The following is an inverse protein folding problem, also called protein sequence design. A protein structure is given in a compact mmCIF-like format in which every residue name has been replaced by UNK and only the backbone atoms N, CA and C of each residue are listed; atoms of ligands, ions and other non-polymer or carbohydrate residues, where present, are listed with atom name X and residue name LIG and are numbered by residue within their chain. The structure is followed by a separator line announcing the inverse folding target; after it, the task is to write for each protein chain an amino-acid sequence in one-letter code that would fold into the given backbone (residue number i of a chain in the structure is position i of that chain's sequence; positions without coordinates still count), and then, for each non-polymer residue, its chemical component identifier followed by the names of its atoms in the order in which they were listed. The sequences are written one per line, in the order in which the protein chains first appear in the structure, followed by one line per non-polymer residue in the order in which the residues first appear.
data_IF_521781390326
#
_entry.id   IF_521781390326
#
_cell.length_a   1.000
_cell.length_b   1.000
_cell.length_c   1.000
_cell.angle_alpha   90.00
_cell.angle_beta   90.00
_cell.angle_gamma   90.00
#
_symmetry.space_group_name_H-M   'P 1'
#
loop_
_entity.id
_entity.type
_entity.pdbx_description
1 polymer ?
#
# COMPACT_ATOMS: atom_id res chain seq x y z
N UNK A 1 -6.07 46.40 -47.03
CA UNK A 1 -6.21 46.55 -45.52
C UNK A 1 -4.74 47.50 -45.03
N UNK A 2 -5.04 48.03 -44.21
CA UNK A 2 -4.39 49.05 -43.57
C UNK A 2 -4.03 48.91 -42.05
N UNK A 3 -3.53 49.47 -41.66
CA UNK A 3 -2.55 49.40 -40.20
C UNK A 3 -2.35 50.53 -40.27
N UNK A 4 -2.49 51.46 -39.13
CA UNK A 4 -1.62 52.54 -38.28
C UNK A 4 -0.52 51.96 -37.89
N UNK A 5 0.76 52.41 -37.92
CA UNK A 5 2.01 51.82 -37.17
C UNK A 5 3.25 52.87 -37.38
N UNK A 6 3.59 52.82 -36.07
CA UNK A 6 4.77 54.23 -36.06
C UNK A 6 4.36 55.75 -36.76
N UNK A 7 3.20 56.11 -36.64
CA UNK A 7 2.46 57.27 -37.20
C UNK A 7 2.30 57.40 -38.64
N UNK A 8 2.52 56.05 -39.30
CA UNK A 8 2.46 55.79 -40.56
C UNK A 8 1.52 54.49 -41.04
N UNK A 9 0.34 55.23 -42.20
CA UNK A 9 -0.81 53.54 -42.45
C UNK A 9 0.12 52.68 -43.78
N UNK A 10 0.67 51.56 -43.02
CA UNK A 10 1.42 50.68 -43.55
C UNK A 10 0.07 49.25 -44.05
N UNK A 11 0.22 49.18 -45.49
CA UNK A 11 -0.43 47.69 -45.88
C UNK A 11 0.06 46.94 -45.18
N UNK A 12 -0.94 46.13 -44.59
CA UNK A 12 -0.85 44.34 -43.62
C UNK A 12 -0.99 43.48 -44.57
N UNK A 13 -2.28 43.76 -45.41
CA UNK A 13 -3.10 42.79 -46.45
C UNK A 13 -3.53 42.91 -47.78
N UNK A 14 -3.33 42.40 -48.86
CA UNK A 14 -4.40 41.98 -49.55
C UNK A 14 -5.07 40.93 -49.70
N UNK A 15 -6.75 41.31 -50.30
CA UNK A 15 -7.98 40.10 -49.49
C UNK A 15 -8.83 40.37 -50.87
N UNK A 16 -9.56 39.21 -51.72
CA UNK A 16 -10.57 39.02 -52.68
C UNK A 16 -12.00 39.43 -52.21
N UNK A 17 -11.61 38.48 -50.49
CA UNK A 17 -12.76 38.85 -49.97
C UNK A 17 -13.13 40.18 -49.37
N UNK A 18 -14.52 40.31 -48.20
CA UNK A 18 -14.75 41.60 -47.68
C UNK A 18 -14.79 41.60 -46.01
N UNK A 19 -13.59 40.39 -45.82
CA UNK A 19 -13.50 40.42 -44.39
C UNK A 19 -11.96 40.40 -44.52
N UNK A 20 -10.98 40.36 -43.84
CA UNK A 20 -9.84 40.08 -42.79
C UNK A 20 -9.45 39.66 -41.59
N UNK A 21 -9.29 38.80 -41.16
CA UNK A 21 -8.54 38.52 -39.98
C UNK A 21 -7.05 38.81 -39.38
N UNK A 22 -6.92 40.01 -38.66
CA UNK A 22 -5.55 40.64 -38.04
C UNK A 22 -4.95 39.61 -37.13
N UNK A 23 -3.76 39.27 -36.94
CA UNK A 23 -3.33 37.95 -36.25
C UNK A 23 -1.76 38.65 -36.22
N UNK A 24 -1.33 38.03 -34.45
CA UNK A 24 -0.09 38.63 -33.96
C UNK A 24 -0.49 40.14 -33.29
N UNK A 25 -1.15 40.68 -32.88
CA UNK A 25 -1.20 41.92 -32.22
C UNK A 25 -0.93 41.90 -31.07
N UNK A 26 -0.24 42.33 -30.42
CA UNK A 26 0.15 42.80 -28.62
C UNK A 26 -1.17 43.36 -28.30
N UNK A 27 -1.01 43.30 -27.19
CA UNK A 27 -2.70 44.13 -26.39
C UNK A 27 -2.52 45.68 -26.46
N UNK A 28 -3.38 46.21 -27.05
CA UNK A 28 -3.45 47.67 -27.45
C UNK A 28 -4.41 47.89 -28.60
N UNK A 29 -4.48 49.36 -28.70
CA UNK A 29 -5.47 50.15 -29.61
C UNK A 29 -4.71 50.64 -30.76
N UNK A 30 -5.85 49.98 -31.85
CA UNK A 30 -5.00 49.86 -33.46
C UNK A 30 -6.16 50.48 -33.86
N UNK A 31 -5.57 51.21 -35.07
CA UNK A 31 -6.37 52.03 -35.86
C UNK A 31 -5.74 51.06 -37.49
N UNK A 32 -7.48 51.55 -38.03
CA UNK A 32 -7.08 50.28 -39.54
C UNK A 32 -8.12 51.66 -40.59
N UNK A 33 -7.29 50.87 -41.60
CA UNK A 33 -8.87 51.41 -42.78
C UNK A 33 -8.37 50.05 -43.79
N UNK A 34 -9.71 50.42 -45.06
CA UNK A 34 -9.50 49.99 -46.22
C UNK A 34 -9.75 50.55 -47.41
N UNK A 35 -9.46 50.09 -48.72
CA UNK A 35 -9.65 50.14 -49.71
C UNK A 35 -9.92 49.34 -50.51
N UNK A 36 -10.89 49.49 -51.93
CA UNK A 36 -10.85 48.94 -52.90
C UNK A 36 -9.58 49.19 -54.33
N UNK A 37 -9.58 48.02 -54.53
CA UNK A 37 -8.41 47.92 -55.61
C UNK A 37 -8.79 46.73 -56.83
N UNK A 38 -9.07 47.57 -58.17
CA UNK A 38 -9.24 46.69 -59.00
C UNK A 38 -8.13 46.72 -60.45
N UNK A 39 -7.35 45.51 -60.18
CA UNK A 39 -6.11 45.49 -61.76
C UNK A 39 -7.11 45.60 -63.02
N UNK A 40 -6.32 46.23 -63.96
CA UNK A 40 -6.86 46.54 -65.21
C UNK A 40 -6.12 45.09 -66.20
N UNK A 41 -6.53 45.34 -67.41
CA UNK A 41 -5.74 44.09 -68.53
C UNK A 41 -4.01 44.37 -68.82
N UNK A 42 -3.83 45.74 -68.07
CA UNK A 42 -2.15 45.84 -68.35
C UNK A 42 -1.48 45.25 -66.96
N UNK A 43 -2.02 44.96 -66.03
CA UNK A 43 -1.69 44.51 -64.58
C UNK A 43 -1.66 45.77 -63.74
N UNK A 44 -1.98 47.10 -63.96
CA UNK A 44 -2.04 47.82 -63.15
C UNK A 44 -3.36 48.46 -61.83
N UNK A 45 -2.85 48.80 -60.64
CA UNK A 45 -3.85 48.68 -59.89
C UNK A 45 -4.38 50.09 -59.66
N UNK A 46 -5.58 49.75 -59.79
CA UNK A 46 -6.65 51.31 -59.76
C UNK A 46 -7.33 51.48 -58.33
N UNK A 47 -7.00 52.18 -57.52
CA UNK A 47 -7.53 52.54 -55.97
C UNK A 47 -8.79 53.03 -55.89
N UNK A 48 -9.17 52.62 -55.24
CA UNK A 48 -10.45 53.93 -54.40
C UNK A 48 -10.28 54.76 -53.23
N UNK A 49 -11.24 55.38 -52.82
CA UNK A 49 -10.84 55.94 -51.84
C UNK A 49 -10.57 55.00 -50.49
N UNK A 50 -9.91 55.34 -49.63
CA UNK A 50 -10.10 54.74 -48.19
C UNK A 50 -11.45 55.06 -48.00
N UNK A 51 -11.97 53.81 -46.69
CA UNK A 51 -12.96 53.72 -45.78
C UNK A 51 -12.43 55.06 -44.55
N UNK A 52 -13.62 55.06 -43.69
CA UNK A 52 -13.59 55.81 -42.31
C UNK A 52 -12.35 55.03 -41.77
N UNK A 53 -11.62 55.69 -40.82
CA UNK A 53 -10.94 55.08 -39.98
C UNK A 53 -11.53 54.26 -38.76
N UNK A 54 -11.42 53.21 -38.72
CA UNK A 54 -11.94 52.04 -37.36
C UNK A 54 -10.84 51.91 -36.12
N UNK A 55 -11.13 52.22 -35.03
CA UNK A 55 -10.27 51.80 -34.00
C UNK A 55 -10.58 50.56 -33.30
N UNK A 56 -9.78 49.37 -33.28
CA UNK A 56 -10.14 48.14 -32.44
C UNK A 56 -8.89 47.79 -31.33
N UNK A 57 -9.99 47.42 -30.09
CA UNK A 57 -9.05 47.16 -29.10
C UNK A 57 -8.37 45.60 -29.05
N UNK A 58 -7.16 45.18 -29.42
CA UNK A 58 -6.59 43.98 -28.90
C UNK A 58 -6.45 43.67 -27.30
N UNK A 59 -7.18 43.09 -27.13
CA UNK A 59 -7.07 42.48 -25.68
C UNK A 59 -6.69 40.81 -25.44
N UNK A 60 -5.41 40.76 -24.68
CA UNK A 60 -4.73 39.47 -24.27
C UNK A 60 -5.68 39.10 -22.91
N UNK A 61 -6.22 37.88 -22.70
CA UNK A 61 -5.97 37.61 -21.70
C UNK A 61 -5.14 36.55 -20.63
N UNK A 62 -4.80 36.51 -19.90
CA UNK A 62 -3.66 35.59 -19.47
C UNK A 62 -3.98 34.36 -19.14
N UNK A 63 -3.03 33.37 -18.84
CA UNK A 63 -3.53 32.20 -18.98
C UNK A 63 -3.68 31.70 -17.57
N UNK A 64 -4.75 31.07 -16.87
CA UNK A 64 -5.15 30.81 -15.24
C UNK A 64 -4.04 29.69 -15.40
N UNK A 65 -3.61 29.98 -14.14
CA UNK A 65 -2.75 29.17 -13.30
C UNK A 65 -2.87 28.74 -12.08
N UNK A 66 -2.29 27.73 -11.45
CA UNK A 66 -2.87 27.31 -10.11
C UNK A 66 -4.00 26.50 -9.76
N UNK A 67 -4.47 25.65 -10.67
CA UNK A 67 -5.53 25.13 -10.51
C UNK A 67 -5.46 23.75 -9.44
N UNK A 68 -6.22 23.63 -8.51
CA UNK A 68 -6.42 22.77 -7.49
C UNK A 68 -7.24 22.32 -7.18
N UNK A 69 -7.46 21.09 -6.82
CA UNK A 69 -8.97 20.70 -5.99
C UNK A 69 -8.91 20.36 -4.49
N UNK A 70 -10.04 20.17 -4.30
CA UNK A 70 -10.63 19.55 -2.65
C UNK A 70 -11.82 18.45 -2.82
N UNK A 71 -12.18 17.58 -2.74
CA UNK A 71 -13.32 16.70 -2.53
C UNK A 71 -13.99 16.66 -1.93
N UNK A 72 -14.89 17.59 -1.22
CA UNK A 72 -15.61 17.73 0.18
C UNK A 72 -16.46 16.43 0.37
N UNK A 73 -17.01 15.25 -0.47
CA UNK A 73 -17.75 14.48 -0.54
C UNK A 73 -18.31 13.01 -1.69
N UNK A 74 -18.64 12.78 -1.99
CA UNK A 74 -18.72 11.75 -3.15
C UNK A 74 -19.77 12.07 -4.24
N UNK A 75 -19.49 13.56 -4.16
CA UNK A 75 -20.91 13.88 -5.22
C UNK A 75 -20.16 14.97 -5.79
N UNK A 76 -18.94 15.32 -5.13
CA UNK A 76 -18.49 17.09 -5.69
C UNK A 76 -16.96 17.60 -5.74
N UNK A 77 -16.51 17.92 -6.48
CA UNK A 77 -15.21 18.32 -6.68
C UNK A 77 -15.36 20.13 -6.48
N UNK A 78 -14.24 20.69 -5.57
CA UNK A 78 -14.24 21.77 -5.74
C UNK A 78 -12.69 22.18 -6.39
N UNK A 79 -12.99 22.95 -7.52
CA UNK A 79 -12.06 23.67 -8.14
C UNK A 79 -11.37 25.59 -7.62
N UNK A 80 -9.81 25.12 -7.30
CA UNK A 80 -10.04 26.72 -7.06
C UNK A 80 -8.29 26.88 -7.76
N UNK A 81 -8.48 28.22 -8.05
CA UNK A 81 -7.28 28.58 -9.19
C UNK A 81 -6.45 29.98 -8.75
N UNK A 82 -5.62 30.72 -9.09
CA UNK A 82 -5.00 32.03 -9.22
C UNK A 82 -5.81 33.06 -9.91
N UNK A 83 -6.32 34.23 -9.59
CA UNK A 83 -6.44 35.13 -10.03
C UNK A 83 -5.71 35.55 -11.27
N UNK A 84 -6.29 35.53 -12.07
CA UNK A 84 -5.83 36.43 -13.60
C UNK A 84 -6.36 37.76 -13.76
N UNK A 85 -5.16 38.60 -13.52
CA UNK A 85 -5.40 40.56 -13.69
C UNK A 85 -6.14 40.51 -15.06
N UNK A 86 -7.25 42.05 -14.46
CA UNK A 86 -8.01 42.34 -15.60
C UNK A 86 -9.47 41.35 -16.20
N UNK A 87 -8.70 39.90 -15.72
CA UNK A 87 -10.20 39.33 -16.32
C UNK A 87 -11.73 39.54 -15.33
N UNK A 88 -12.84 39.29 -16.18
CA UNK A 88 -14.06 39.55 -16.09
C UNK A 88 -14.80 38.54 -15.10
N UNK A 89 -14.15 36.97 -15.46
CA UNK A 89 -14.59 35.88 -14.89
C UNK A 89 -13.97 34.89 -15.56
N UNK A 90 -14.62 33.66 -15.52
CA UNK A 90 -13.56 32.45 -16.14
C UNK A 90 -14.89 31.40 -16.56
N UNK A 91 -14.27 30.51 -17.34
CA UNK A 91 -14.95 29.89 -18.37
C UNK A 91 -14.36 28.35 -17.49
N UNK A 92 -15.19 27.23 -16.68
CA UNK A 92 -14.37 26.08 -16.48
C UNK A 92 -15.33 25.24 -17.35
N UNK A 93 -14.38 24.20 -17.81
CA UNK A 93 -14.73 22.67 -18.44
C UNK A 93 -14.50 21.61 -17.57
N UNK A 94 -15.40 20.95 -18.03
CA UNK A 94 -14.92 19.40 -17.71
C UNK A 94 -15.12 18.18 -19.11
N UNK A 95 -14.21 17.49 -19.19
CA UNK A 95 -13.36 16.92 -20.24
C UNK A 95 -15.05 15.65 -20.41
N UNK A 96 -15.62 15.74 -21.81
CA UNK A 96 -16.87 14.74 -22.30
C UNK A 96 -16.46 14.63 -23.75
N UNK A 97 -16.09 13.55 -24.07
CA UNK A 97 -16.50 13.18 -25.34
C UNK A 97 -14.98 13.50 -25.89
N UNK A 98 -14.00 13.55 -25.19
CA UNK A 98 -12.57 14.41 -25.49
C UNK A 98 -12.65 15.26 -25.83
N UNK A 99 -13.76 16.53 -25.64
CA UNK A 99 -13.57 18.07 -25.94
C UNK A 99 -13.90 18.29 -24.20
N UNK A 100 -13.44 20.04 -23.93
CA UNK A 100 -14.36 20.86 -22.82
C UNK A 100 -15.24 21.49 -22.87
N UNK A 101 -16.45 21.41 -22.73
CA UNK A 101 -17.87 21.66 -22.76
C UNK A 101 -17.59 22.73 -21.60
N UNK A 102 -18.18 24.24 -21.51
CA UNK A 102 -18.09 24.90 -20.57
C UNK A 102 -19.49 24.39 -19.41
N UNK A 103 -19.34 24.11 -18.05
CA UNK A 103 -19.84 23.87 -17.18
C UNK A 103 -20.47 24.19 -16.21
N UNK A 104 -19.49 25.19 -15.83
CA UNK A 104 -20.10 27.00 -15.11
C UNK A 104 -19.02 27.77 -15.86
N UNK A 105 -19.66 28.88 -15.25
CA UNK A 105 -19.24 30.55 -16.14
C UNK A 105 -19.16 30.99 -14.44
N UNK A 106 -18.10 31.31 -14.01
CA UNK A 106 -17.94 32.27 -12.60
C UNK A 106 -17.42 33.45 -12.57
N UNK A 107 -17.07 34.46 -11.84
CA UNK A 107 -16.36 35.86 -11.68
C UNK A 107 -15.28 35.35 -10.77
N UNK A 108 -15.86 34.72 -9.46
CA UNK A 108 -14.58 34.42 -8.62
C UNK A 108 -13.30 33.29 -9.16
N UNK A 109 -12.49 33.15 -7.97
CA UNK A 109 -11.81 31.99 -8.79
C UNK A 109 -11.75 30.57 -7.96
N UNK A 110 -12.86 30.23 -7.78
CA UNK A 110 -13.32 28.84 -7.37
C UNK A 110 -14.88 28.48 -8.18
N UNK A 111 -14.72 27.23 -8.26
CA UNK A 111 -16.30 25.87 -8.78
C UNK A 111 -16.37 25.19 -7.74
N UNK A 112 -17.61 25.00 -7.78
CA UNK A 112 -17.70 23.57 -6.86
C UNK A 112 -18.43 22.91 -7.95
N UNK A 113 -18.09 21.73 -8.93
CA UNK A 113 -19.03 20.72 -9.59
C UNK A 113 -19.78 19.61 -8.75
N UNK A 114 -20.87 19.74 -9.25
CA UNK A 114 -22.08 19.11 -8.32
C UNK A 114 -22.40 17.84 -9.35
N UNK A 115 -23.02 16.90 -8.37
CA UNK A 115 -23.62 16.10 -9.06
C UNK A 115 -22.87 14.63 -10.00
N UNK A 116 -21.09 14.68 -9.60
CA UNK A 116 -20.12 13.72 -10.14
C UNK A 116 -20.78 12.34 -9.39
N UNK A 117 -20.75 11.29 -9.97
CA UNK A 117 -20.50 9.87 -9.43
C UNK A 117 -19.34 10.01 -8.54
N UNK A 118 -19.91 8.53 -7.68
CA UNK A 118 -19.32 8.40 -6.63
C UNK A 118 -17.72 7.82 -7.12
N UNK A 119 -16.16 8.06 -6.31
CA UNK A 119 -15.21 7.20 -7.06
C UNK A 119 -14.86 7.62 -8.29
N UNK A 120 -15.24 8.34 -9.19
CA UNK A 120 -15.30 8.59 -10.42
C UNK A 120 -13.76 9.64 -10.91
N UNK A 121 -13.70 9.36 -11.92
CA UNK A 121 -12.13 10.38 -12.11
C UNK A 121 -12.91 11.64 -13.21
N UNK A 122 -12.70 12.57 -12.91
CA UNK A 122 -12.52 13.55 -13.47
C UNK A 122 -11.45 14.66 -14.29
N UNK A 123 -11.42 15.34 -15.17
CA UNK A 123 -10.45 16.36 -16.18
C UNK A 123 -11.36 17.52 -16.15
N UNK A 124 -10.45 18.35 -15.91
CA UNK A 124 -11.12 19.64 -15.92
C UNK A 124 -9.94 20.95 -16.64
N UNK A 125 -10.82 22.03 -17.14
CA UNK A 125 -9.93 23.04 -17.49
C UNK A 125 -10.34 23.73 -17.59
N UNK A 126 -9.96 24.82 -16.95
CA UNK A 126 -10.67 26.59 -16.70
C UNK A 126 -9.39 27.51 -17.49
N UNK A 127 -10.18 28.42 -18.27
CA UNK A 127 -9.71 29.76 -18.93
C UNK A 127 -10.38 31.21 -18.31
N UNK A 128 -10.19 32.41 -18.16
CA UNK A 128 -10.21 33.32 -17.78
C UNK A 128 -10.75 33.98 -19.17
N UNK A 129 -11.66 35.12 -19.07
CA UNK A 129 -12.55 36.00 -19.94
C UNK A 129 -12.55 37.54 -19.22
N UNK A 130 -12.51 38.17 -20.61
CA UNK A 130 -12.54 39.65 -20.42
C UNK A 130 -13.50 40.10 -21.70
N UNK A 131 -14.94 40.63 -21.18
CA UNK A 131 -15.61 41.12 -21.52
C UNK A 131 -15.20 42.62 -22.45
N UNK A 132 -15.03 42.82 -23.73
CA UNK A 132 -14.44 43.90 -24.72
C UNK A 132 -16.11 43.72 -25.37
N UNK A 133 -16.76 45.49 -25.25
CA UNK A 133 -18.00 45.69 -26.43
C UNK A 133 -19.33 44.39 -26.11
N UNK A 134 -19.32 44.01 -25.18
CA UNK A 134 -20.25 42.95 -24.72
C UNK A 134 -19.48 41.67 -25.07
N UNK A 135 -18.56 41.11 -25.81
CA UNK A 135 -17.77 40.28 -26.56
C UNK A 135 -17.34 39.39 -25.22
N UNK A 136 -17.22 38.10 -24.87
CA UNK A 136 -16.26 37.48 -24.18
C UNK A 136 -15.19 37.32 -25.00
N UNK A 137 -13.61 37.43 -24.96
CA UNK A 137 -12.50 37.48 -24.95
C UNK A 137 -12.16 36.29 -23.99
N UNK A 138 -11.52 35.32 -24.87
CA UNK A 138 -10.81 34.07 -23.89
C UNK A 138 -9.41 33.86 -23.91
N UNK A 139 -8.79 33.62 -22.77
CA UNK A 139 -7.21 33.22 -22.99
C UNK A 139 -7.60 31.62 -23.57
N UNK A 140 -5.84 31.47 -23.40
CA UNK A 140 -5.97 29.67 -23.49
C UNK A 140 -6.46 29.18 -22.44
N UNK A 141 -7.02 28.04 -22.54
CA UNK A 141 -7.14 27.22 -21.33
C UNK A 141 -5.90 26.69 -20.80
N UNK A 142 -5.86 26.73 -19.13
CA UNK A 142 -4.91 26.02 -18.29
C UNK A 142 -4.56 24.36 -18.50
N UNK A 143 -3.16 24.12 -17.86
CA UNK A 143 -3.16 22.45 -18.27
C UNK A 143 -4.20 22.22 -17.68
N UNK A 144 -4.59 20.41 -17.98
CA UNK A 144 -5.08 19.35 -17.79
C UNK A 144 -5.16 18.97 -16.45
N UNK A 145 -6.35 19.33 -15.85
CA UNK A 145 -6.60 18.87 -13.76
C UNK A 145 -7.20 17.59 -13.85
N UNK A 146 -6.09 16.78 -13.46
CA UNK A 146 -7.12 15.28 -12.82
C UNK A 146 -7.65 15.58 -11.48
N UNK A 147 -8.52 14.93 -11.11
CA UNK A 147 -9.27 14.83 -10.05
C UNK A 147 -10.20 13.67 -9.67
N UNK A 148 -10.65 13.51 -8.58
CA UNK A 148 -11.35 12.17 -7.94
C UNK A 148 -12.77 12.39 -7.07
N UNK A 149 -14.12 12.30 -7.22
CA UNK A 149 -14.63 11.93 -6.15
C UNK A 149 -13.93 11.37 -4.68
N UNK A 150 -14.78 11.30 -3.94
CA UNK A 150 -14.49 10.13 -2.76
C UNK A 150 -15.15 9.30 -3.14
N UNK A 151 -15.13 7.88 -2.97
CA UNK A 151 -15.67 6.83 -2.82
C UNK A 151 -16.49 6.83 -1.77
N UNK A 152 -17.48 5.54 -1.86
CA UNK A 152 -18.58 5.68 -1.07
C UNK A 152 -17.97 4.91 0.18
N UNK A 153 -18.44 5.22 1.56
CA UNK A 153 -18.85 4.50 3.23
C UNK A 153 -18.63 2.98 2.66
N UNK A 154 -17.79 2.43 2.92
CA UNK A 154 -17.86 0.74 3.16
C UNK A 154 -18.50 0.45 4.28
N UNK A 155 -19.38 -0.44 3.67
CA UNK A 155 -20.78 -1.11 4.41
C UNK A 155 -20.51 -2.91 4.80
N UNK A 156 -20.79 -3.39 5.62
CA UNK A 156 -21.28 -4.39 5.85
C UNK A 156 -19.75 -5.33 6.11
N UNK A 157 -18.80 -4.59 6.87
CA UNK A 157 -17.83 -5.15 7.56
C UNK A 157 -18.28 -6.36 8.39
N UNK A 158 -17.41 -7.52 8.30
CA UNK A 158 -17.60 -8.54 9.05
C UNK A 158 -16.59 -9.48 8.55
N UNK A 159 -16.19 -10.26 10.28
CA UNK A 159 -14.87 -11.29 10.24
C UNK A 159 -15.64 -12.60 10.42
N UNK A 160 -14.87 -13.23 9.60
CA UNK A 160 -14.88 -15.00 9.27
C UNK A 160 -13.81 -15.48 9.70
N UNK A 161 -13.25 -16.90 9.39
CA UNK A 161 -12.66 -17.97 9.78
C UNK A 161 -11.36 -17.82 10.86
N UNK A 162 -12.20 -16.73 12.05
CA UNK A 162 -11.47 -16.59 13.16
C UNK A 162 -10.71 -17.36 14.02
N UNK A 163 -9.48 -17.62 14.49
CA UNK A 163 -8.76 -18.44 14.82
C UNK A 163 -7.93 -18.17 15.80
N UNK A 164 -7.12 -18.42 16.54
CA UNK A 164 -6.66 -17.86 17.57
C UNK A 164 -5.32 -16.65 17.18
N UNK A 165 -4.92 -16.35 15.97
CA UNK A 165 -3.84 -15.86 15.48
C UNK A 165 -4.33 -15.15 14.42
N UNK A 166 -5.45 -15.54 13.41
CA UNK A 166 -5.77 -15.29 12.34
C UNK A 166 -7.18 -14.51 11.74
N UNK A 167 -7.75 -13.52 11.69
CA UNK A 167 -8.86 -13.84 11.02
C UNK A 167 -9.38 -13.60 9.52
N UNK A 168 -10.09 -13.73 8.64
CA UNK A 168 -10.83 -12.76 7.39
C UNK A 168 -11.26 -11.78 7.75
N UNK A 169 -11.19 -10.40 7.10
CA UNK A 169 -12.10 -9.57 7.10
C UNK A 169 -12.84 -8.93 5.54
N UNK A 170 -14.41 -9.14 5.53
CA UNK A 170 -15.15 -9.28 4.14
C UNK A 170 -16.00 -7.61 4.34
N UNK A 171 -16.25 -7.42 3.09
CA UNK A 171 -17.01 -5.93 3.06
C UNK A 171 -17.96 -6.10 1.69
N UNK A 172 -18.95 -4.86 1.95
CA UNK A 172 -19.34 -4.76 1.07
C UNK A 172 -18.80 -3.58 -0.44
N UNK A 173 -18.60 -4.72 -1.54
CA UNK A 173 -17.40 -3.67 -2.64
C UNK A 173 -18.37 -2.77 -2.99
N UNK A 174 -17.32 -1.74 -3.55
CA UNK A 174 -18.05 0.14 -3.74
C UNK A 174 -16.98 0.09 -4.89
N UNK A 175 -17.33 0.93 -5.74
CA UNK A 175 -16.46 1.74 -6.66
C UNK A 175 -15.22 2.72 -6.21
N UNK A 176 -14.24 1.57 -6.05
CA UNK A 176 -12.30 2.69 -6.02
C UNK A 176 -11.47 2.48 -6.43
N UNK A 177 -10.42 2.25 -5.99
CA UNK A 177 -8.82 1.62 -6.56
C UNK A 177 -8.74 0.39 -5.09
N UNK A 178 -8.29 0.97 -4.20
CA UNK A 178 -7.92 -0.14 -2.97
C UNK A 178 -9.21 0.12 -1.80
N UNK A 179 -8.80 -0.72 -0.77
CA UNK A 179 -9.34 -0.45 0.14
C UNK A 179 -7.97 -0.46 1.70
N UNK A 180 -8.15 0.57 2.50
CA UNK A 180 -7.30 0.75 3.90
C UNK A 180 -8.04 -0.07 5.18
N UNK A 181 -7.43 -1.01 5.51
CA UNK A 181 -7.79 -1.70 6.78
C UNK A 181 -6.73 -1.13 7.88
N UNK A 182 -8.10 -0.87 8.84
CA UNK A 182 -7.06 -0.26 10.21
C UNK A 182 -7.59 -1.30 11.58
N UNK A 183 -6.36 -1.05 12.32
CA UNK A 183 -6.69 -1.63 14.01
C UNK A 183 -6.41 -0.80 14.70
N UNK A 184 -7.37 -0.63 15.99
CA UNK A 184 -7.44 0.06 16.83
C UNK A 184 -6.33 -0.56 18.13
N UNK A 185 -5.11 0.16 18.03
CA UNK A 185 -3.87 -0.34 18.88
C UNK A 185 -3.47 0.75 19.99
N UNK A 186 -3.15 0.75 21.21
CA UNK A 186 -2.57 1.64 21.92
C UNK A 186 -3.47 3.15 22.01
N UNK A 187 -4.61 2.94 21.95
CA UNK A 187 -5.20 4.71 21.93
C UNK A 187 -5.26 4.85 20.39
N UNK A 188 -4.99 4.33 19.34
CA UNK A 188 -4.90 4.85 17.97
C UNK A 188 -5.43 4.36 16.88
N UNK A 189 -5.73 4.38 16.11
CA UNK A 189 -5.75 3.30 14.83
C UNK A 189 -4.69 3.72 13.97
N UNK A 190 -4.69 2.65 13.51
CA UNK A 190 -3.22 2.37 12.74
C UNK A 190 -3.62 1.82 11.62
N UNK A 191 -3.23 1.85 10.03
CA UNK A 191 -3.22 0.88 8.65
C UNK A 191 -2.28 0.26 9.17
N UNK A 192 -3.06 -1.35 9.01
CA UNK A 192 -2.36 -2.34 8.51
C UNK A 192 -2.30 -2.87 7.46
N UNK A 193 -3.35 -2.68 6.49
CA UNK A 193 -3.27 -3.68 5.33
C UNK A 193 -3.89 -2.15 4.13
N UNK A 194 -3.67 -2.48 2.62
CA UNK A 194 -4.15 -2.74 1.97
C UNK A 194 -4.32 -3.81 0.46
N UNK A 195 -5.90 -3.52 0.36
CA UNK A 195 -6.44 -4.64 -0.56
C UNK A 195 -6.76 -3.90 -1.50
N UNK A 196 -6.96 -5.05 -2.77
CA UNK A 196 -7.46 -4.32 -4.01
C UNK A 196 -8.91 -4.81 -4.01
N UNK A 197 -9.28 -6.07 -3.44
CA UNK A 197 -10.37 -7.07 -3.03
C UNK A 197 -11.32 -6.43 -2.04
N UNK A 198 -12.47 -7.14 -1.87
CA UNK A 198 -13.69 -6.67 -0.79
C UNK A 198 -13.03 -7.41 0.11
N UNK A 199 -12.09 -7.97 0.47
CA UNK A 199 -11.48 -8.68 1.96
C UNK A 199 -9.96 -8.60 2.25
N UNK A 200 -9.86 -9.22 3.26
CA UNK A 200 -8.32 -8.65 3.70
C UNK A 200 -8.02 -9.87 4.69
N UNK A 201 -6.65 -11.17 4.35
CA UNK A 201 -6.57 -11.29 5.90
C UNK A 201 -5.92 -11.11 6.37
N UNK A 202 -6.13 -11.45 8.22
CA UNK A 202 -5.75 -10.66 9.33
C UNK A 202 -4.71 -11.76 9.76
N UNK A 203 -3.29 -11.39 10.00
CA UNK A 203 -2.59 -12.27 10.87
C UNK A 203 -2.14 -11.90 12.07
N UNK A 204 -1.01 -12.48 12.93
CA UNK A 204 -0.32 -11.80 13.56
C UNK A 204 -1.13 -11.03 15.13
N UNK A 205 -2.62 -12.17 15.50
CA UNK A 205 -3.53 -11.72 16.17
C UNK A 205 -2.95 -12.30 17.42
N UNK A 206 -2.87 -11.92 18.59
CA UNK A 206 -2.70 -12.88 20.15
C UNK A 206 -4.41 -13.77 20.07
N UNK A 207 -4.34 -14.62 20.99
CA UNK A 207 -5.28 -15.74 21.36
C UNK A 207 -5.90 -14.64 22.16
N UNK A 208 -7.71 -15.31 22.70
CA UNK A 208 -8.46 -14.60 24.08
C UNK A 208 -8.35 -13.07 23.87
N UNK A 209 -7.78 -12.29 22.73
CA UNK A 209 -8.01 -11.11 22.78
C UNK A 209 -8.31 -10.17 21.81
N UNK A 210 -9.63 -8.38 22.05
CA UNK A 210 -10.45 -8.50 21.53
C UNK A 210 -9.82 -7.15 20.79
N UNK A 211 -10.19 -7.13 19.55
CA UNK A 211 -9.48 -6.51 18.45
C UNK A 211 -10.88 -5.06 18.00
N UNK A 212 -10.63 -4.17 17.48
CA UNK A 212 -11.43 -3.36 16.65
C UNK A 212 -10.79 -3.03 15.45
N UNK A 213 -11.93 -3.43 14.40
CA UNK A 213 -11.51 -2.92 12.66
C UNK A 213 -11.90 -2.13 12.55
N UNK A 214 -11.83 -0.89 11.69
CA UNK A 214 -12.20 -0.29 10.38
C UNK A 214 -11.72 -0.53 8.97
N UNK A 215 -12.64 0.09 7.98
CA UNK A 215 -12.41 0.37 6.81
C UNK A 215 -12.77 1.16 6.04
N UNK A 216 -11.89 1.44 5.09
CA UNK A 216 -12.36 3.01 3.85
C UNK A 216 -12.03 2.39 2.77
N UNK A 217 -12.47 3.07 1.76
CA UNK A 217 -12.29 2.85 0.19
C UNK A 217 -11.61 3.82 -0.24
N UNK A 218 -10.43 3.61 -1.15
CA UNK A 218 -9.68 5.08 -1.67
C UNK A 218 -9.78 4.63 -2.81
N UNK A 219 -9.87 5.72 -3.80
CA UNK A 219 -9.73 6.08 -5.62
C UNK A 219 -8.76 6.98 -5.44
N UNK A 220 -7.43 6.58 -6.48
CA UNK A 220 -6.37 7.00 -6.95
C UNK A 220 -7.19 7.82 -8.08
N UNK A 221 -6.10 9.38 -8.37
CA UNK A 221 -6.43 9.84 -9.40
C UNK A 221 -5.38 9.36 -9.97
N UNK A 222 -5.58 10.26 -11.74
CA UNK A 222 -4.57 9.83 -12.30
C UNK A 222 -2.87 10.90 -12.45
N UNK A 223 -2.98 11.37 -11.42
CA UNK A 223 -1.99 11.75 -10.37
C UNK A 223 -1.20 11.30 -9.52
N UNK A 224 -1.82 10.28 -9.11
CA UNK A 224 -1.51 9.36 -7.71
C UNK A 224 -1.93 9.61 -6.94
N UNK A 225 -3.03 10.55 -6.70
CA UNK A 225 -3.70 11.47 -5.49
C UNK A 225 -5.05 10.39 -4.88
N UNK A 226 -4.40 10.41 -3.63
CA UNK A 226 -5.35 9.46 -2.74
C UNK A 226 -6.80 10.38 -2.55
N UNK A 227 -8.03 9.93 -3.14
CA UNK A 227 -9.25 10.44 -2.29
C UNK A 227 -10.00 8.89 -1.61
N UNK A 228 -10.10 9.51 -0.30
CA UNK A 228 -10.61 8.48 0.69
C UNK A 228 -12.58 8.60 0.96
N UNK A 229 -12.86 7.83 0.68
CA UNK A 229 -14.42 7.34 1.33
C UNK A 229 -14.23 7.65 3.00
N UNK A 230 -15.66 7.79 3.94
CA UNK A 230 -15.54 7.95 5.32
C UNK A 230 -15.18 6.49 5.51
N UNK A 231 -14.92 6.35 6.72
CA UNK A 231 -14.73 4.50 7.49
C UNK A 231 -15.96 4.10 7.51
N UNK A 232 -15.70 2.68 7.53
CA UNK A 232 -16.67 2.06 8.06
C UNK A 232 -17.08 2.23 8.89
N UNK A 233 -17.97 1.75 9.84
CA UNK A 233 -18.67 0.95 11.24
C UNK A 233 -17.27 0.51 12.07
N UNK A 234 -17.40 0.44 12.91
CA UNK A 234 -16.32 -0.55 13.76
C UNK A 234 -16.75 -1.57 13.72
N UNK A 235 -16.05 -2.64 13.96
CA UNK A 235 -16.31 -4.10 13.67
C UNK A 235 -15.18 -4.29 15.14
N UNK A 236 -16.02 -5.12 16.58
CA UNK A 236 -14.97 -5.06 17.40
C UNK A 236 -15.18 -7.49 17.06
N UNK A 237 -13.66 -7.88 17.28
CA UNK A 237 -13.92 -9.38 17.43
C UNK A 237 -12.72 -9.51 18.36
N UNK A 238 -13.28 -10.77 18.79
CA UNK A 238 -12.38 -11.54 20.05
C UNK A 238 -11.87 -12.90 19.35
N UNK A 239 -10.43 -12.78 19.22
CA UNK A 239 -10.11 -14.17 18.79
C UNK A 239 -10.11 -15.13 20.08
N UNK A 240 -10.38 -16.72 19.53
CA UNK A 240 -10.44 -17.28 20.30
C UNK A 240 -9.49 -17.79 20.77
N UNK A 241 -9.28 -19.23 21.61
CA UNK A 241 -8.30 -19.37 22.79
C UNK A 241 -7.58 -20.54 21.68
N UNK A 242 -6.44 -21.09 21.91
CA UNK A 242 -5.42 -22.34 21.24
C UNK A 242 -5.99 -22.95 21.71
N UNK A 243 -6.36 -24.35 20.22
CA UNK A 243 -6.17 -25.27 20.73
C UNK A 243 -5.40 -26.52 20.43
N UNK A 244 -5.53 -28.10 20.89
CA UNK A 244 -4.83 -28.66 20.73
C UNK A 244 -5.82 -29.87 20.07
N UNK A 245 -4.69 -29.80 18.36
CA UNK A 245 -5.78 -31.61 17.80
C UNK A 245 -5.05 -32.49 17.67
N UNK A 246 -5.18 -33.86 17.65
CA UNK A 246 -4.58 -34.72 17.73
C UNK A 246 -5.24 -35.22 16.26
N UNK A 247 -3.86 -35.53 15.11
CA UNK A 247 -4.30 -36.11 13.90
C UNK A 247 -3.48 -37.07 13.96
N UNK A 248 -3.84 -38.30 13.53
CA UNK A 248 -2.93 -39.50 12.87
C UNK A 248 -2.03 -39.59 14.15
N UNK A 249 -2.39 -39.29 15.66
CA UNK A 249 -1.51 -39.61 16.80
C UNK A 249 -0.68 -38.90 16.76
N UNK A 250 -0.75 -37.87 15.98
CA UNK A 250 0.59 -36.30 16.32
C UNK A 250 -0.66 -35.32 17.15
N UNK A 251 -0.07 -34.14 17.44
CA UNK A 251 -0.41 -33.35 18.49
C UNK A 251 -0.21 -32.11 17.67
N UNK A 252 -1.23 -31.51 17.55
CA UNK A 252 -1.16 -29.94 16.84
C UNK A 252 -2.36 -28.80 17.31
N UNK A 253 -0.94 -27.59 17.71
CA UNK A 253 -1.53 -26.44 18.21
C UNK A 253 -1.85 -25.52 17.15
N UNK A 254 -3.00 -25.11 16.74
CA UNK A 254 -2.92 -23.89 15.38
C UNK A 254 -2.59 -24.24 14.10
N UNK A 255 -2.73 -25.05 13.89
CA UNK A 255 -1.52 -26.46 12.30
C UNK A 255 -0.30 -26.54 13.13
N UNK A 256 0.42 -26.23 14.20
CA UNK A 256 1.71 -26.40 14.65
C UNK A 256 1.74 -27.53 15.14
N UNK A 257 2.97 -28.19 14.01
CA UNK A 257 3.24 -29.80 15.13
C UNK A 257 3.61 -29.71 16.48
N UNK A 258 3.62 -30.50 17.46
CA UNK A 258 4.20 -30.61 18.48
C UNK A 258 4.95 -31.74 18.83
N UNK A 259 6.35 -31.32 19.22
CA UNK A 259 7.01 -32.14 19.84
C UNK A 259 7.64 -31.32 21.08
N UNK A 260 6.96 -32.06 22.26
CA UNK A 260 8.09 -31.80 23.23
C UNK A 260 7.60 -32.77 24.56
N UNK A 261 8.32 -32.96 25.82
CA UNK A 261 7.95 -34.27 27.01
C UNK A 261 6.79 -34.32 27.15
N UNK A 262 5.58 -33.11 26.81
CA UNK A 262 4.53 -33.87 26.69
C UNK A 262 3.71 -34.52 25.48
N UNK A 263 4.12 -33.99 24.62
CA UNK A 263 3.32 -34.53 22.99
C UNK A 263 4.61 -35.25 22.34
N UNK A 264 4.08 -36.22 22.31
CA UNK A 264 5.55 -37.43 21.53
C UNK A 264 4.51 -37.20 19.82
N UNK A 265 5.69 -37.95 18.95
CA UNK A 265 5.45 -38.44 17.58
C UNK A 265 5.67 -39.82 17.35
N UNK A 266 4.80 -40.20 16.55
CA UNK A 266 4.89 -42.23 16.45
C UNK A 266 6.32 -42.21 15.91
N UNK A 267 6.73 -43.62 15.97
CA UNK A 267 8.14 -43.76 15.80
C UNK A 267 8.02 -43.89 14.36
N UNK A 268 6.43 -44.44 13.92
CA UNK A 268 6.19 -43.99 12.41
C UNK A 268 6.39 -42.98 11.83
N UNK A 269 6.64 -41.58 12.11
CA UNK A 269 6.24 -40.56 11.53
C UNK A 269 7.66 -39.75 11.14
N UNK A 270 8.34 -39.86 9.86
CA UNK A 270 9.46 -39.71 9.37
C UNK A 270 9.24 -38.82 8.28
N UNK A 271 9.42 -37.54 8.43
CA UNK A 271 9.56 -36.64 6.83
C UNK A 271 10.78 -36.39 5.54
N UNK A 272 11.16 -37.82 6.22
CA UNK A 272 12.82 -37.77 5.46
C UNK A 272 13.92 -36.66 5.07
N UNK A 273 13.50 -36.08 6.41
CA UNK A 273 14.49 -34.81 6.35
C UNK A 273 13.97 -33.89 7.05
N UNK A 274 14.87 -32.40 6.68
CA UNK A 274 14.16 -31.32 7.12
C UNK A 274 12.84 -31.04 6.31
N UNK A 275 11.73 -30.19 6.11
CA UNK A 275 10.76 -30.54 5.91
C UNK A 275 10.94 -29.00 4.55
N UNK A 276 10.22 -29.13 3.39
CA UNK A 276 10.33 -28.50 2.23
C UNK A 276 10.69 -26.63 2.39
N UNK A 277 9.39 -26.25 3.62
CA UNK A 277 9.26 -24.68 3.99
C UNK A 277 10.66 -24.74 4.87
N UNK A 278 10.96 -25.88 5.75
CA UNK A 278 12.45 -25.44 6.96
C UNK A 278 13.26 -24.87 6.14
N UNK A 279 13.81 -25.81 5.05
CA UNK A 279 14.82 -25.75 4.29
C UNK A 279 15.13 -24.64 3.40
N UNK A 280 13.90 -24.37 3.03
CA UNK A 280 13.55 -23.11 2.31
C UNK A 280 13.73 -21.70 3.02
N UNK A 281 12.87 -21.79 4.14
CA UNK A 281 13.18 -20.60 5.08
C UNK A 281 14.69 -20.30 5.47
N UNK A 282 15.00 -21.40 5.80
CA UNK A 282 17.11 -21.39 6.39
C UNK A 282 17.78 -20.97 5.62
N UNK A 283 17.58 -21.32 3.80
CA UNK A 283 18.29 -21.05 2.66
C UNK A 283 18.09 -19.52 2.85
N UNK A 284 17.28 -19.01 2.67
CA UNK A 284 16.90 -17.65 2.73
C UNK A 284 17.31 -16.99 4.08
N UNK A 285 17.08 -17.16 5.06
CA UNK A 285 17.74 -16.41 6.60
C UNK A 285 20.09 -16.48 5.87
N UNK A 286 20.10 -17.99 5.67
CA UNK A 286 21.62 -17.85 5.64
C UNK A 286 21.82 -16.74 4.61
N UNK A 287 21.09 -16.70 3.37
CA UNK A 287 21.66 -15.81 2.39
C UNK A 287 21.67 -14.34 3.01
N UNK A 288 20.65 -13.94 3.77
CA UNK A 288 20.53 -12.47 4.54
C UNK A 288 21.59 -12.75 5.60
N UNK A 289 21.87 -13.85 6.19
CA UNK A 289 23.20 -13.58 7.06
C UNK A 289 24.36 -13.33 6.75
N UNK A 290 24.85 -14.27 5.41
CA UNK A 290 25.84 -13.38 4.71
C UNK A 290 26.36 -12.14 4.19
N UNK A 291 25.49 -11.52 3.92
CA UNK A 291 25.18 -10.04 3.48
C UNK A 291 25.77 -9.67 4.66
N UNK A 292 25.26 -9.86 5.95
CA UNK A 292 25.99 -9.00 6.86
C UNK A 292 26.94 -9.63 7.83
N UNK A 293 27.47 -10.61 6.74
CA UNK A 293 28.90 -11.08 7.37
C UNK A 293 29.27 -11.60 8.23
N UNK A 294 27.93 -12.60 8.37
CA UNK A 294 27.56 -13.50 9.34
C UNK A 294 27.65 -15.21 8.77
N UNK A 295 27.87 -16.42 8.69
CA UNK A 295 27.85 -17.63 8.20
C UNK A 295 27.47 -18.61 9.18
N UNK A 296 26.12 -18.79 8.34
CA UNK A 296 25.38 -19.69 9.42
C UNK A 296 25.11 -21.52 8.49
N UNK A 297 25.14 -22.44 9.03
CA UNK A 297 25.08 -23.50 8.39
C UNK A 297 24.37 -24.83 9.28
N UNK A 298 23.68 -25.76 9.23
CA UNK A 298 23.05 -26.87 9.79
C UNK A 298 24.36 -27.80 10.73
N UNK A 299 24.22 -27.82 11.60
CA UNK A 299 25.33 -28.48 12.46
C UNK A 299 24.07 -29.64 12.84
N UNK A 300 22.95 -29.48 12.83
CA UNK A 300 22.28 -30.96 13.04
C UNK A 300 20.74 -30.95 12.47
N UNK A 301 20.21 -31.34 11.56
CA UNK A 301 18.82 -30.97 11.14
C UNK A 301 17.91 -31.91 12.00
N UNK A 302 17.07 -33.15 10.74
CA UNK A 302 15.99 -33.66 10.62
C UNK A 302 17.03 -35.46 11.49
N UNK A 303 16.18 -35.65 13.03
CA UNK A 303 16.49 -37.07 13.71
C UNK A 303 15.67 -38.03 13.60
N UNK A 304 15.63 -39.00 12.91
CA UNK A 304 14.43 -40.31 13.25
C UNK A 304 14.62 -40.85 14.44
N UNK A 305 13.53 -41.23 15.26
CA UNK A 305 13.07 -41.77 16.36
C UNK A 305 13.76 -42.21 16.62
N UNK A 306 14.46 -43.76 15.78
CA UNK A 306 15.74 -44.61 16.37
C UNK A 306 17.32 -43.83 16.55
N UNK A 307 17.37 -43.04 15.68
CA UNK A 307 18.54 -42.31 15.71
C UNK A 307 18.48 -41.43 17.30
N UNK A 308 17.40 -41.10 17.59
CA UNK A 308 17.00 -40.50 18.54
C UNK A 308 16.94 -41.13 20.15
N UNK A 309 16.53 -42.29 19.88
CA UNK A 309 16.40 -43.59 20.71
C UNK A 309 17.94 -43.63 21.00
N UNK A 310 18.64 -44.07 20.32
CA UNK A 310 20.42 -44.28 19.92
C UNK A 310 20.81 -43.38 20.85
N UNK A 311 21.23 -41.99 20.39
CA UNK A 311 21.48 -40.84 21.30
C UNK A 311 21.28 -41.05 22.40
N UNK A 312 20.03 -41.43 22.86
CA UNK A 312 19.31 -40.73 24.42
C UNK A 312 19.66 -42.10 25.57
N UNK A 313 19.76 -43.31 25.02
CA UNK A 313 20.41 -44.52 25.62
C UNK A 313 21.91 -44.28 26.04
N UNK A 314 22.98 -43.71 24.62
CA UNK A 314 23.70 -43.40 25.04
C UNK A 314 23.99 -42.55 26.56
N UNK A 315 23.54 -41.51 26.16
CA UNK A 315 23.16 -40.34 27.41
C UNK A 315 22.50 -40.54 28.80
N UNK A 316 21.78 -41.72 28.82
CA UNK A 316 21.26 -41.95 29.91
C UNK A 316 22.75 -43.30 30.51
N UNK A 317 22.89 -44.32 29.40
CA UNK A 317 24.51 -44.85 30.08
C UNK A 317 25.34 -43.72 30.54
N UNK A 318 26.04 -42.52 30.16
CA UNK A 318 27.05 -42.06 30.64
C UNK A 318 26.62 -41.30 32.13
N UNK A 319 25.42 -40.63 31.67
CA UNK A 319 24.98 -39.06 32.94
C UNK A 319 24.16 -40.00 33.75
N UNK A 320 22.85 -41.05 33.47
CA UNK A 320 21.89 -41.41 34.37
C UNK A 320 20.64 -40.69 33.42
N UNK A 321 19.55 -41.34 33.93
CA UNK A 321 18.45 -40.96 33.00
C UNK A 321 17.55 -39.40 33.78
N UNK A 322 17.98 -38.91 34.80
CA UNK A 322 17.14 -37.83 35.52
C UNK A 322 18.23 -36.34 34.77
N UNK A 323 19.76 -36.61 34.76
CA UNK A 323 20.81 -36.01 33.88
C UNK A 323 20.50 -35.62 32.40
N UNK A 324 20.13 -36.69 31.81
CA UNK A 324 20.11 -36.56 29.91
C UNK A 324 18.55 -36.04 29.87
N UNK A 325 17.55 -36.08 30.33
CA UNK A 325 16.02 -35.38 30.58
C UNK A 325 16.64 -34.35 30.25
N UNK A 326 17.56 -33.85 31.05
CA UNK A 326 17.68 -32.14 31.07
C UNK A 326 18.09 -31.29 29.78
N UNK A 327 18.74 -32.00 29.04
CA UNK A 327 19.27 -31.46 27.92
C UNK A 327 19.37 -32.46 26.00
N UNK A 328 18.66 -33.84 27.24
CA UNK A 328 18.05 -34.45 25.34
C UNK A 328 16.69 -35.01 25.53
N UNK A 329 16.00 -35.22 24.46
CA UNK A 329 14.68 -35.61 24.90
C UNK A 329 15.16 -37.27 24.37
N UNK A 330 13.63 -37.66 24.88
CA UNK A 330 13.49 -39.16 24.81
C UNK A 330 12.94 -39.68 23.54
N UNK A 331 12.85 -40.77 23.03
CA UNK A 331 12.46 -41.65 21.56
C UNK A 331 10.92 -40.51 21.68
N UNK A 332 10.81 -40.33 20.13
CA UNK A 332 9.51 -39.58 20.01
C UNK A 332 9.13 -38.51 20.49
N UNK A 333 10.11 -37.56 21.79
CA UNK A 333 9.55 -36.65 21.91
C UNK A 333 10.69 -35.34 21.58
N UNK A 334 11.67 -35.66 20.25
CA UNK A 334 12.14 -34.58 19.75
C UNK A 334 11.79 -33.65 19.37
N UNK A 335 12.27 -32.47 18.86
CA UNK A 335 12.18 -31.22 18.02
C UNK A 335 12.40 -31.96 16.46
N UNK A 336 13.51 -32.51 16.91
CA UNK A 336 14.41 -32.88 15.51
C UNK A 336 13.49 -33.69 14.78
N UNK A 337 12.70 -34.43 15.24
CA UNK A 337 11.86 -35.39 14.47
C UNK A 337 11.00 -35.03 13.65
N UNK A 338 10.26 -33.76 13.68
CA UNK A 338 9.69 -32.69 13.14
C UNK A 338 9.74 -32.46 11.57
N UNK A 339 11.49 -32.47 11.52
CA UNK A 339 12.23 -31.89 10.68
C UNK A 339 12.08 -30.45 10.63
N UNK A 340 11.89 -29.66 11.56
CA UNK A 340 11.37 -28.57 11.04
C UNK A 340 12.33 -27.99 12.43
N UNK A 341 12.92 -28.45 13.39
CA UNK A 341 14.57 -28.20 13.97
C UNK A 341 15.50 -27.50 13.49
N UNK A 342 16.41 -27.12 13.43
CA UNK A 342 18.19 -26.79 13.40
C UNK A 342 18.84 -26.77 14.22
N UNK A 343 20.03 -27.10 14.52
CA UNK A 343 20.76 -26.78 15.35
C UNK A 343 21.97 -26.06 14.79
N UNK A 344 22.03 -24.84 14.47
CA UNK A 344 22.69 -24.24 13.62
C UNK A 344 24.42 -23.84 14.29
N UNK A 345 25.22 -23.95 13.35
CA UNK A 345 26.70 -24.11 13.60
C UNK A 345 27.19 -24.78 14.44
N UNK A 346 27.01 -25.17 16.16
CA UNK A 346 27.82 -25.61 16.92
C UNK A 346 26.59 -25.60 18.31
N UNK A 347 26.28 -27.12 18.27
CA UNK A 347 25.26 -27.34 19.12
C UNK A 347 26.35 -27.15 20.74
N UNK A 348 26.32 -25.91 21.39
CA UNK A 348 27.48 -25.86 22.88
C UNK A 348 27.12 -24.76 23.17
N UNK A 349 27.03 -24.50 24.24
CA UNK A 349 27.11 -23.34 25.36
C UNK A 349 27.97 -21.98 25.13
N UNK A 350 28.83 -22.56 24.32
CA UNK A 350 30.15 -21.65 24.11
C UNK A 350 29.28 -20.69 22.71
N UNK A 351 28.49 -21.49 22.16
CA UNK A 351 27.60 -21.01 20.52
C UNK A 351 26.83 -19.58 21.02
N UNK A 352 26.54 -19.60 22.27
CA UNK A 352 25.65 -18.26 22.77
C UNK A 352 26.09 -16.69 22.60
N UNK A 353 27.39 -17.03 22.88
CA UNK A 353 28.42 -15.39 23.43
C UNK A 353 28.67 -15.35 21.69
N UNK A 354 28.71 -15.94 20.65
CA UNK A 354 29.22 -15.38 19.28
C UNK A 354 28.75 -14.44 18.55
N UNK A 355 28.76 -13.90 17.42
CA UNK A 355 28.40 -13.46 16.89
C UNK A 355 27.12 -13.78 15.97
N UNK A 356 27.23 -14.83 15.63
CA UNK A 356 26.24 -15.74 14.66
C UNK A 356 25.34 -15.86 15.84
N UNK A 357 25.42 -16.40 17.13
CA UNK A 357 24.47 -16.18 17.93
C UNK A 357 23.64 -15.03 18.19
N UNK A 358 24.17 -14.07 18.37
CA UNK A 358 23.53 -12.45 18.27
C UNK A 358 22.64 -12.57 17.24
N UNK A 359 23.49 -12.34 16.21
CA UNK A 359 22.25 -12.39 14.74
C UNK A 359 21.31 -13.28 14.83
N UNK A 360 21.58 -14.46 15.00
CA UNK A 360 20.19 -15.66 14.76
C UNK A 360 19.23 -15.16 15.98
N UNK A 361 19.27 -14.47 17.42
CA UNK A 361 18.11 -14.32 17.84
C UNK A 361 17.71 -13.17 17.33
N UNK A 362 18.07 -12.04 17.19
CA UNK A 362 17.42 -10.93 15.99
C UNK A 362 17.02 -11.28 15.24
N UNK A 363 17.01 -12.30 14.34
CA UNK A 363 16.44 -11.92 13.06
C UNK A 363 15.72 -12.92 12.75
N UNK A 364 15.96 -14.38 13.21
CA UNK A 364 15.47 -15.97 12.62
C UNK A 364 13.69 -15.62 12.54
N UNK A 365 13.16 -14.91 13.35
CA UNK A 365 11.72 -15.08 13.29
C UNK A 365 11.10 -13.89 12.09
N UNK A 366 12.22 -13.29 11.48
CA UNK A 366 12.29 -12.44 10.15
C UNK A 366 11.83 -13.68 9.18
N UNK A 367 12.52 -14.91 9.37
CA UNK A 367 12.34 -16.03 7.99
C UNK A 367 11.35 -17.06 8.90
N UNK A 368 11.08 -17.02 10.04
CA UNK A 368 9.51 -17.95 10.59
C UNK A 368 10.15 -19.07 11.55
N UNK A 369 11.29 -18.67 11.95
CA UNK A 369 12.30 -19.36 12.56
C UNK A 369 12.06 -18.89 14.41
N UNK A 370 11.93 -19.89 15.88
CA UNK A 370 12.18 -19.25 16.67
C UNK A 370 13.60 -19.35 17.44
N UNK A 371 13.75 -18.79 18.60
CA UNK A 371 14.89 -20.26 19.45
C UNK A 371 14.03 -20.79 20.17
N UNK A 372 13.85 -22.11 19.94
CA UNK A 372 13.52 -23.08 20.57
C UNK A 372 13.04 -22.84 22.14
N UNK A 373 14.48 -23.17 23.33
CA UNK A 373 14.57 -23.13 24.55
C UNK A 373 15.61 -21.48 24.74
N UNK A 374 14.34 -20.66 24.84
CA UNK A 374 14.86 -19.42 25.61
C UNK A 374 15.57 -19.41 26.69
N UNK A 375 16.56 -18.58 27.02
CA UNK A 375 17.04 -18.56 28.26
C UNK A 375 15.75 -17.49 29.41
N UNK A 376 15.60 -18.34 30.46
CA UNK A 376 15.04 -18.01 31.00
C UNK A 376 13.20 -19.04 31.29
N UNK A 377 13.73 -20.00 30.26
CA UNK A 377 12.25 -20.81 29.88
C UNK A 377 12.06 -21.67 30.25
N UNK A 378 13.36 -22.29 31.11
CA UNK A 378 13.44 -24.05 31.53
C UNK A 378 12.64 -24.43 32.27
N UNK A 379 11.54 -23.71 32.97
CA UNK A 379 10.32 -23.99 33.65
C UNK A 379 9.37 -24.44 32.62
N UNK A 380 9.24 -24.16 31.71
CA UNK A 380 7.88 -24.21 30.61
C UNK A 380 8.74 -25.18 29.65
N UNK A 381 10.40 -25.17 28.96
CA UNK A 381 10.07 -25.95 27.91
C UNK A 381 10.45 -27.28 28.17
N UNK A 382 11.03 -27.45 29.55
CA UNK A 382 11.79 -28.46 30.18
C UNK A 382 12.93 -28.99 29.99
N UNK A 383 13.67 -28.04 29.02
CA UNK A 383 15.14 -28.12 28.52
C UNK A 383 16.25 -26.65 29.18
N UNK A 384 17.04 -26.66 29.12
CA UNK A 384 18.13 -25.93 29.20
C UNK A 384 18.09 -24.63 28.47
N UNK A 385 18.81 -23.60 28.26
CA UNK A 385 18.80 -22.82 27.15
C UNK A 385 19.51 -23.19 26.55
N UNK A 386 19.05 -22.87 25.17
CA UNK A 386 19.70 -23.70 23.83
C UNK A 386 19.91 -22.48 22.76
N UNK A 387 20.83 -21.68 22.75
CA UNK A 387 20.94 -20.52 21.47
C UNK A 387 21.23 -21.24 19.98
N UNK A 388 21.58 -22.44 19.59
CA UNK A 388 21.90 -23.07 18.60
C UNK A 388 20.46 -23.44 17.71
N UNK A 389 19.66 -23.56 19.02
CA UNK A 389 18.55 -24.55 18.54
C UNK A 389 17.31 -23.72 18.29
N UNK A 390 16.72 -24.21 16.61
CA UNK A 390 15.85 -23.21 16.04
C UNK A 390 14.97 -23.85 15.67
N UNK A 391 13.62 -23.70 16.44
CA UNK A 391 12.02 -24.17 15.41
C UNK A 391 11.07 -23.60 14.12
N UNK A 392 11.34 -24.03 13.04
CA UNK A 392 10.40 -23.94 12.45
C UNK A 392 9.14 -23.64 12.19
N UNK A 393 8.15 -22.04 12.75
CA UNK A 393 6.93 -22.18 12.87
C UNK A 393 6.49 -21.31 11.81
N UNK A 394 6.89 -20.65 11.03
CA UNK A 394 6.06 -19.86 10.01
C UNK A 394 6.49 -18.15 10.50
N UNK A 395 6.18 -17.42 9.57
CA UNK A 395 6.77 -15.81 9.92
C UNK A 395 5.90 -15.38 10.90
N UNK A 396 4.73 -15.08 10.62
CA UNK A 396 3.68 -14.50 11.27
C UNK A 396 3.94 -15.01 12.82
N UNK A 397 3.45 -16.17 13.11
CA UNK A 397 3.73 -17.00 14.50
C UNK A 397 5.33 -16.91 15.21
N UNK A 398 6.42 -16.97 13.99
CA UNK A 398 7.78 -16.44 14.71
C UNK A 398 7.82 -15.33 15.52
N UNK A 399 7.69 -14.26 14.91
CA UNK A 399 7.46 -13.22 15.19
C UNK A 399 6.80 -12.66 16.15
N UNK A 400 5.77 -13.61 16.36
CA UNK A 400 4.48 -13.03 17.52
C UNK A 400 5.22 -13.87 18.75
N UNK A 401 5.82 -14.88 19.23
CA UNK A 401 6.51 -15.60 19.92
C UNK A 401 7.71 -14.78 20.24
N UNK A 402 8.64 -14.55 19.41
CA UNK A 402 10.16 -13.52 19.69
C UNK A 402 9.38 -12.50 20.07
N UNK A 403 8.34 -11.56 19.74
CA UNK A 403 7.89 -10.20 20.23
C UNK A 403 7.17 -10.36 21.59
N UNK A 404 6.53 -11.07 21.79
CA UNK A 404 5.70 -11.78 23.33
C UNK A 404 7.09 -11.94 24.37
N UNK A 405 8.12 -12.31 23.88
CA UNK A 405 9.06 -12.90 25.08
C UNK A 405 8.86 -13.97 26.00
N UNK A 406 7.83 -15.18 24.90
CA UNK A 406 7.53 -16.05 25.63
C UNK A 406 8.38 -17.31 25.16
N UNK A 407 8.45 -18.68 25.82
CA UNK A 407 8.86 -19.69 24.67
C UNK A 407 7.45 -20.33 23.78
N UNK A 408 7.35 -21.28 23.18
CA UNK A 408 6.37 -21.72 22.88
C UNK A 408 5.11 -22.88 23.71
N UNK A 409 5.74 -23.36 24.74
CA UNK A 409 5.16 -23.39 25.17
C UNK A 409 4.04 -22.47 25.88
N UNK A 410 4.62 -21.62 26.45
CA UNK A 410 4.11 -20.28 27.18
C UNK A 410 3.16 -19.61 26.31
N UNK A 411 3.41 -19.43 24.98
CA UNK A 411 2.71 -18.93 23.98
C UNK A 411 1.66 -19.23 23.37
N UNK A 412 1.43 -20.83 23.75
CA UNK A 412 0.22 -21.58 23.40
C UNK A 412 -0.94 -22.25 24.23
N UNK A 413 -0.01 -21.73 25.88
CA UNK A 413 -0.39 -22.35 27.31
C UNK A 413 -0.33 -23.75 26.79
N UNK A 414 0.65 -25.00 26.69
CA UNK A 414 1.01 -25.85 26.98
C UNK A 414 2.21 -26.56 27.84
N UNK A 415 2.11 -27.25 27.82
CA UNK A 415 2.83 -27.86 28.91
C UNK A 415 4.21 -29.13 28.40
N UNK A 416 5.17 -28.95 28.82
CA UNK A 416 6.16 -29.72 28.46
C UNK A 416 6.79 -30.48 29.78
N UNK A 417 6.22 -31.91 30.10
CA UNK A 417 6.90 -32.57 30.82
C UNK A 417 6.13 -33.58 30.70
N UNK A 418 7.26 -34.65 30.61
CA UNK A 418 6.71 -36.44 30.83
C UNK A 418 5.99 -36.78 31.47
N UNK A 419 5.07 -37.59 31.14
CA UNK A 419 4.19 -38.46 31.99
C UNK A 419 4.83 -39.91 32.42
N UNK A 420 5.51 -39.85 33.74
CA UNK A 420 5.94 -41.00 34.17
C UNK A 420 4.73 -41.87 34.18
#
# INVERSE_FOLDING_TARGET
VFMLKDSKWKQIAQTDTNSYTVIGLDAGSYKFKVRACKRDDKGANHYGKYSQEITAQAVMVNKVTGLTSKTPNTSSIKLSWNAVSGADGYSVGMRSKGKYPEIADVKGTTCTVKGLPAATRENFKVRAYKIVDGVKIYSDYCENYNSATNPRQVTGVKASDITASTLDLNWKSVGCTSYKVFIYTNGKWKNIASSTVNSCAINGLYAKTTYRFKVRACKTDDKGSNHYGAYSEEITVKTPDHTVEVINGMSYVDGVLLANKTYSLPASYDPKGLTKETSAAFKKMQTAAYKDGISLWVCSGYRSYYDQKYLYDMYCNRDGKAAADKYSARPGYSDHQTGMAIDVNNASDSFGGTREAKWLANNCAKYGFIIRYPKGKEAYTGYQYEPWHIRYVGTPLAQNITNSGLSLEEYFGITSQYKD
#
